data_IF_182351038163
#
_entry.id   IF_182351038163
#
_cell.length_a   1.000
_cell.length_b   1.000
_cell.length_c   1.000
_cell.angle_alpha   90.00
_cell.angle_beta   90.00
_cell.angle_gamma   90.00
#
_symmetry.space_group_name_H-M   'P 1'
#
loop_
_entity.id
_entity.type
_entity.pdbx_description
1 polymer ?
#
# COMPACT_ATOMS: atom_id res chain seq x y z
N UNK A 1 7.87 -13.97 24.42
CA UNK A 1 6.12 -14.92 24.19
C UNK A 1 5.68 -14.67 22.93
N UNK A 2 5.12 -16.47 22.61
CA UNK A 2 4.94 -16.61 21.32
C UNK A 2 3.53 -15.64 21.16
N UNK A 3 2.60 -15.10 22.06
CA UNK A 3 1.70 -14.94 21.92
C UNK A 3 1.69 -13.61 21.06
N UNK A 4 2.56 -12.29 21.67
CA UNK A 4 2.70 -11.32 21.96
C UNK A 4 3.25 -10.78 20.26
N UNK A 5 3.97 -11.48 19.93
CA UNK A 5 4.20 -11.10 18.16
C UNK A 5 3.15 -11.73 17.04
N UNK A 6 2.33 -12.48 18.05
CA UNK A 6 0.88 -12.82 17.17
C UNK A 6 -0.33 -11.61 16.99
N UNK A 7 0.03 -11.39 18.64
CA UNK A 7 -0.98 -10.19 18.75
C UNK A 7 -0.60 -8.83 17.67
N UNK A 8 0.72 -8.55 17.98
CA UNK A 8 1.68 -7.53 17.13
C UNK A 8 1.24 -7.55 15.35
N UNK A 9 1.09 -9.16 15.00
CA UNK A 9 0.98 -9.11 13.80
C UNK A 9 -0.77 -8.74 13.32
N UNK A 10 -1.28 -9.48 13.65
CA UNK A 10 -2.74 -9.08 13.60
C UNK A 10 -3.25 -7.78 14.00
N UNK A 11 -2.17 -6.92 14.78
CA UNK A 11 -2.90 -5.44 14.73
C UNK A 11 -1.88 -4.47 13.26
N UNK A 12 -0.71 -4.94 13.05
CA UNK A 12 -0.24 -4.45 11.91
C UNK A 12 -1.10 -4.63 10.33
N UNK A 13 -1.77 -6.08 10.59
CA UNK A 13 -2.73 -6.08 9.69
C UNK A 13 -3.65 -5.15 9.24
N UNK A 14 -4.40 -5.03 10.41
CA UNK A 14 -5.31 -3.76 10.84
C UNK A 14 -5.08 -2.79 10.56
N UNK A 15 -3.99 -2.06 11.13
CA UNK A 15 -3.28 -0.75 10.42
C UNK A 15 -3.09 -0.58 9.09
N UNK A 16 -2.33 -1.48 8.27
CA UNK A 16 -1.73 -1.49 7.05
C UNK A 16 -3.28 -1.38 6.12
N UNK A 17 -4.47 -2.07 6.45
CA UNK A 17 -5.81 -1.92 5.93
C UNK A 17 -6.34 -0.49 6.08
N UNK A 18 -6.59 0.02 7.20
CA UNK A 18 -6.37 1.23 7.82
C UNK A 18 -5.80 2.20 6.84
N UNK A 19 -4.27 2.24 6.69
CA UNK A 19 -3.68 2.88 6.11
C UNK A 19 -4.07 2.92 4.68
N UNK A 20 -4.23 2.23 3.97
CA UNK A 20 -4.66 2.09 2.47
C UNK A 20 -5.47 2.60 2.25
N UNK A 21 -7.20 1.67 2.73
CA UNK A 21 -8.02 2.62 2.73
C UNK A 21 -7.96 4.28 2.93
N UNK A 22 -7.48 5.04 3.50
CA UNK A 22 -7.39 6.28 3.53
C UNK A 22 -6.21 6.63 2.56
N UNK A 23 -5.54 6.00 1.85
CA UNK A 23 -5.04 6.13 0.24
C UNK A 23 -5.66 6.22 -0.24
N UNK A 24 -6.27 5.10 -0.85
CA UNK A 24 -7.35 4.75 -1.70
C UNK A 24 -8.34 5.89 -1.97
N UNK A 25 -8.66 6.55 -0.97
CA UNK A 25 -9.81 7.82 -1.54
C UNK A 25 -8.99 8.58 -2.00
N UNK A 26 -7.34 9.41 -1.67
CA UNK A 26 -7.07 9.70 -2.51
C UNK A 26 -6.65 9.50 -3.46
N UNK A 27 -6.26 8.10 -3.95
CA UNK A 27 -6.04 7.79 -5.50
C UNK A 27 -7.21 8.17 -6.04
N UNK A 28 -8.85 7.75 -5.43
CA UNK A 28 -10.22 7.83 -6.27
C UNK A 28 -10.31 8.64 -7.17
N UNK A 29 -9.39 10.14 -6.75
CA UNK A 29 -9.54 11.49 -7.39
C UNK A 29 -8.64 11.68 -8.86
N UNK A 30 -7.94 10.80 -8.51
CA UNK A 30 -6.58 10.44 -9.65
C UNK A 30 -6.45 9.80 -10.56
N UNK A 31 -7.33 8.59 -10.93
CA UNK A 31 -7.28 7.63 -11.56
C UNK A 31 -8.23 8.25 -13.14
N UNK A 32 -7.83 7.50 -14.05
CA UNK A 32 -8.23 7.57 -15.22
C UNK A 32 -9.42 7.39 -15.80
N UNK A 33 -9.95 8.04 -16.69
CA UNK A 33 -11.15 7.28 -17.55
C UNK A 33 -11.08 5.65 -17.37
N UNK A 34 -12.11 4.89 -17.39
CA UNK A 34 -11.67 3.84 -17.69
C UNK A 34 -10.42 2.86 -16.92
N UNK A 35 -10.17 3.54 -15.96
CA UNK A 35 -9.11 2.61 -14.70
C UNK A 35 -9.65 1.27 -14.96
N UNK A 36 -8.20 0.31 -14.70
CA UNK A 36 -8.11 -1.33 -14.06
C UNK A 36 -7.48 -1.01 -12.71
N UNK A 37 -7.62 -2.51 -12.37
CA UNK A 37 -6.99 -2.76 -11.17
C UNK A 37 -5.89 -2.61 -11.32
N UNK A 38 -5.04 -2.88 -12.17
CA UNK A 38 -3.33 -2.47 -12.34
C UNK A 38 -3.15 -0.82 -11.61
N UNK A 39 -4.41 -0.28 -12.47
CA UNK A 39 -3.69 1.50 -12.28
C UNK A 39 -3.91 2.21 -10.76
N UNK A 40 -5.09 1.04 -10.16
CA UNK A 40 -4.80 1.13 -9.01
C UNK A 40 -3.64 1.25 -8.21
N UNK A 41 -3.00 -0.04 -8.09
CA UNK A 41 -1.94 -0.65 -7.56
C UNK A 41 -0.76 0.59 -8.54
N UNK A 42 -0.62 0.75 -9.28
CA UNK A 42 0.44 1.48 -9.75
C UNK A 42 0.36 3.37 -9.21
N UNK A 43 -1.31 3.46 -9.07
CA UNK A 43 -1.52 4.90 -8.81
C UNK A 43 -0.68 4.79 -6.78
N UNK A 44 -1.59 4.10 -6.58
CA UNK A 44 -1.00 3.67 -4.91
C UNK A 44 0.34 3.35 -4.98
N UNK A 45 1.66 2.66 -5.53
CA UNK A 45 2.81 2.42 -5.54
C UNK A 45 3.35 4.27 -5.89
N UNK A 46 3.14 4.88 -6.77
CA UNK A 46 3.35 6.60 -7.56
C UNK A 46 3.23 7.20 -6.43
N UNK A 47 2.28 7.07 -5.75
CA UNK A 47 1.84 8.70 -4.89
C UNK A 47 2.24 8.17 -3.09
N UNK A 48 2.46 6.77 -3.11
CA UNK A 48 2.55 6.33 -2.04
C UNK A 48 4.00 5.03 -1.91
N UNK A 49 4.88 5.43 -2.27
CA UNK A 49 6.07 4.24 -2.59
C UNK A 49 6.50 3.56 -1.36
N UNK A 50 7.05 4.44 -0.25
CA UNK A 50 6.78 3.78 1.16
C UNK A 50 6.52 3.74 1.85
N UNK A 51 4.81 3.68 1.62
CA UNK A 51 3.65 2.79 2.91
C UNK A 51 3.88 1.80 2.07
N UNK A 52 3.89 1.50 0.57
CA UNK A 52 3.94 0.17 -0.59
C UNK A 52 5.26 -0.62 -0.07
N UNK A 53 6.30 0.39 0.03
CA UNK A 53 7.42 -0.35 0.18
C UNK A 53 7.84 -0.78 1.92
N UNK A 54 6.99 -0.15 2.45
CA UNK A 54 6.52 -0.76 4.41
C UNK A 54 6.04 -2.28 4.26
N UNK A 55 5.06 -2.06 3.29
CA UNK A 55 4.25 -3.44 3.74
C UNK A 55 5.24 -4.47 3.20
N UNK A 56 5.42 -4.60 1.97
CA UNK A 56 6.60 -5.34 1.66
C UNK A 56 7.97 -5.78 2.94
N UNK A 57 8.31 -5.10 3.36
CA UNK A 57 9.47 -5.44 4.52
C UNK A 57 8.41 -6.00 5.42
N UNK A 58 7.54 -5.87 6.00
CA UNK A 58 6.84 -6.56 6.95
C UNK A 58 6.64 -7.69 6.57
N UNK A 59 6.22 -8.30 5.42
CA UNK A 59 6.17 -9.52 4.55
C UNK A 59 7.40 -10.04 4.57
N UNK A 60 8.35 -9.22 4.34
CA UNK A 60 9.22 -10.59 4.22
C UNK A 60 9.99 -10.85 5.56
N UNK A 61 9.70 -9.85 6.55
CA UNK A 61 10.17 -10.22 7.98
C UNK A 61 9.45 -11.77 8.95
N UNK A 62 7.97 -11.17 8.36
CA UNK A 62 6.92 -12.27 8.75
C UNK A 62 7.11 -13.72 8.01
N UNK A 63 7.74 -13.61 6.58
CA UNK A 63 8.15 -14.78 6.51
C UNK A 63 9.47 -15.68 6.29
N UNK A 64 9.94 -14.87 6.95
CA UNK A 64 11.24 -15.19 7.45
C UNK A 64 11.33 -16.08 8.58
N UNK A 65 10.43 -15.36 9.46
CA UNK A 65 9.65 -16.07 11.05
C UNK A 65 8.73 -17.14 10.71
N UNK A 66 8.65 -17.56 9.63
CA UNK A 66 7.81 -18.55 9.46
C UNK A 66 8.49 -19.67 9.12
N UNK A 67 9.44 -19.48 8.08
CA UNK A 67 10.37 -20.29 7.72
C UNK A 67 11.50 -20.93 9.06
N UNK A 68 11.62 -20.11 10.11
CA UNK A 68 12.03 -20.22 11.06
C UNK A 68 11.27 -21.34 12.29
N UNK A 69 9.47 -20.72 12.22
CA UNK A 69 9.09 -21.36 12.57
C UNK A 69 8.65 -23.06 12.59
N UNK A 70 8.31 -22.91 11.27
CA UNK A 70 7.89 -24.57 10.44
C UNK A 70 9.19 -25.47 10.47
N UNK A 71 10.49 -24.90 10.30
CA UNK A 71 11.82 -26.05 10.79
C UNK A 71 11.68 -26.03 12.26
N UNK A 72 11.30 -25.84 13.17
CA UNK A 72 10.99 -25.58 14.87
C UNK A 72 10.11 -26.77 15.06
N UNK A 73 8.65 -26.41 14.23
CA UNK A 73 7.28 -27.01 15.04
C UNK A 73 6.35 -27.21 13.59
N UNK A 74 6.77 -27.61 12.88
CA UNK A 74 6.18 -27.89 11.16
C UNK A 74 5.27 -27.03 10.84
N UNK A 75 4.79 -26.35 11.53
CA UNK A 75 3.64 -24.94 11.12
C UNK A 75 4.02 -23.73 11.00
N UNK A 76 3.71 -23.27 9.96
CA UNK A 76 3.86 -21.69 9.75
C UNK A 76 2.73 -20.96 10.97
N UNK A 77 2.50 -19.72 11.16
CA UNK A 77 2.03 -18.96 12.06
C UNK A 77 1.47 -17.65 11.53
N UNK A 78 2.20 -16.93 10.87
CA UNK A 78 1.73 -15.79 10.49
C UNK A 78 0.97 -15.62 8.98
N UNK A 79 1.65 -16.50 8.18
CA UNK A 79 0.91 -16.69 6.77
C UNK A 79 0.48 -15.37 6.22
N UNK A 80 1.60 -14.00 6.16
CA UNK A 80 1.55 -12.90 5.80
C UNK A 80 1.23 -12.84 4.20
N UNK A 81 -0.10 -12.54 3.36
CA UNK A 81 -0.33 -12.64 2.10
C UNK A 81 0.65 -11.35 1.39
N UNK A 82 0.69 -11.61 0.56
CA UNK A 82 1.28 -10.32 -0.35
C UNK A 82 0.46 -8.97 -0.35
N UNK A 83 1.06 -8.27 -0.55
CA UNK A 83 0.69 -6.55 -0.06
C UNK A 83 -0.52 -6.19 -1.14
N UNK A 84 -0.51 -7.26 -2.66
CA UNK A 84 -1.53 -7.10 -3.43
C UNK A 84 -2.84 -7.67 -2.91
N UNK A 85 -2.31 -8.80 -2.50
CA UNK A 85 -3.51 -9.95 -1.62
C UNK A 85 -4.23 -8.62 -0.53
N UNK A 86 -3.61 -8.19 -0.09
CA UNK A 86 -4.29 -7.74 1.41
C UNK A 86 -4.42 -6.26 1.07
N UNK A 87 -4.45 -5.79 0.12
CA UNK A 87 -5.01 -4.42 -1.03
C UNK A 87 -6.22 -4.99 -1.27
N UNK A 88 -6.32 -6.31 -1.87
CA UNK A 88 -7.55 -6.52 -2.49
C UNK A 88 -8.89 -6.59 -1.41
N UNK A 89 -7.89 -6.86 -0.36
CA UNK A 89 -9.34 -6.83 1.24
C UNK A 89 -9.52 -5.61 1.67
N UNK A 90 -8.97 -4.47 0.97
CA UNK A 90 -9.11 -3.18 1.57
C UNK A 90 -10.83 -2.71 1.14
N UNK A 91 -11.68 -2.48 2.08
CA UNK A 91 -13.04 -2.05 1.65
C UNK A 91 -13.21 -0.92 0.55
N UNK A 92 -12.15 -0.07 0.63
CA UNK A 92 -11.91 1.23 -0.55
C UNK A 92 -11.46 0.67 -1.83
N UNK A 93 -10.44 -0.57 -1.93
CA UNK A 93 -10.08 -1.31 -3.14
C UNK A 93 -10.97 -1.45 -3.45
N UNK A 94 -12.21 -2.87 -3.02
CA UNK A 94 -13.37 -3.59 -3.02
C UNK A 94 -14.30 -2.57 -3.65
N UNK A 95 -14.60 -0.92 -3.27
CA UNK A 95 -15.59 0.33 -4.01
C UNK A 95 -14.87 0.21 -5.16
N UNK A 96 -13.88 0.89 -5.60
CA UNK A 96 -13.00 1.42 -6.56
C UNK A 96 -13.29 -0.26 -7.86
N UNK A 97 -13.42 -1.07 -7.22
CA UNK A 97 -13.28 -1.80 -8.02
C UNK A 97 -14.35 -2.70 -8.65
N UNK A 98 -15.23 -2.37 -7.94
CA UNK A 98 -16.44 -2.01 -8.51
C UNK A 98 -17.63 -1.72 -9.24
N UNK A 99 -18.22 -2.56 -10.41
CA UNK A 99 -18.55 -2.14 -11.97
C UNK A 99 -19.72 -0.82 -11.35
N UNK A 100 -21.00 -1.06 -10.56
CA UNK A 100 -21.20 0.51 -9.96
C UNK A 100 -20.50 2.02 -9.79
N UNK A 101 -19.88 1.67 -9.15
CA UNK A 101 -18.73 3.08 -8.85
C UNK A 101 -17.96 3.19 -10.13
N UNK A 102 -17.69 2.39 -10.72
CA UNK A 102 -16.49 2.50 -12.17
C UNK A 102 -17.41 3.64 -12.98
N UNK A 103 -18.80 2.86 -13.41
CA UNK A 103 -19.46 3.47 -14.60
C UNK A 103 -20.55 4.85 -13.66
N UNK A 104 -20.22 4.83 -12.44
CA UNK A 104 -20.66 6.39 -11.76
C UNK A 104 -19.32 7.47 -11.87
N UNK A 105 -18.11 6.83 -11.78
CA UNK A 105 -17.45 7.79 -11.96
C UNK A 105 -17.07 8.39 -13.35
N UNK A 106 -17.19 7.23 -14.30
CA UNK A 106 -16.75 7.47 -15.85
C UNK A 106 -17.87 8.62 -16.59
N UNK A 107 -19.25 8.58 -15.81
CA UNK A 107 -20.37 9.10 -16.11
C UNK A 107 -20.25 10.48 -15.65
N UNK A 108 -19.21 11.12 -14.17
CA UNK A 108 -18.98 12.07 -13.80
C UNK A 108 -17.75 12.44 -13.95
N UNK A 109 -16.97 12.09 -14.70
CA UNK A 109 -15.45 12.12 -15.32
C UNK A 109 -15.56 13.56 -15.57
N UNK A 110 -14.79 14.39 -15.17
CA UNK A 110 -13.69 15.52 -15.90
C UNK A 110 -12.45 15.70 -16.40
N UNK A 111 -11.65 15.46 -17.18
CA UNK A 111 -10.37 15.91 -17.71
C UNK A 111 -10.05 17.04 -16.60
N UNK A 112 -10.58 18.33 -16.55
CA UNK A 112 -9.60 19.41 -16.03
C UNK A 112 -9.36 18.92 -14.52
N UNK A 113 -11.27 18.29 -13.79
CA UNK A 113 -10.84 17.85 -12.48
C UNK A 113 -9.73 16.98 -12.22
N UNK A 114 -9.14 16.17 -13.23
CA UNK A 114 -8.66 14.77 -13.29
C UNK A 114 -6.96 15.58 -12.97
N UNK A 115 -6.42 16.22 -13.94
CA UNK A 115 -5.50 16.82 -13.62
C UNK A 115 -4.94 18.09 -12.55
N UNK A 116 -6.52 18.83 -11.99
CA UNK A 116 -5.98 19.69 -10.81
C UNK A 116 -5.93 18.55 -9.49
N UNK A 117 -6.81 17.33 -9.80
CA UNK A 117 -6.42 16.49 -8.52
C UNK A 117 -5.17 15.70 -8.68
N UNK A 118 -4.65 15.36 -9.82
CA UNK A 118 -3.44 15.05 -9.79
C UNK A 118 -2.25 15.66 -9.12
N UNK A 119 -2.48 17.14 -9.56
CA UNK A 119 -1.43 17.68 -9.75
C UNK A 119 -1.53 18.38 -7.61
N UNK A 120 -2.60 18.28 -7.43
CA UNK A 120 -2.81 18.41 -5.91
C UNK A 120 -2.66 17.34 -5.16
N UNK A 121 -2.57 16.22 -5.45
CA UNK A 121 -2.19 15.08 -5.10
C UNK A 121 -0.58 15.00 -4.98
N UNK A 122 -0.20 15.47 -6.00
CA UNK A 122 1.57 15.41 -6.14
C UNK A 122 1.86 16.26 -5.12
N UNK A 123 1.76 17.33 -5.51
CA UNK A 123 2.18 18.60 -4.91
C UNK A 123 1.92 18.23 -2.75
N UNK A 124 1.09 17.79 -2.33
CA UNK A 124 0.82 17.01 -1.04
C UNK A 124 1.91 15.89 -1.04
N UNK A 125 2.54 14.98 -1.80
CA UNK A 125 3.26 13.90 -1.28
C UNK A 125 4.37 14.19 -1.57
N UNK A 126 4.71 14.93 -3.27
CA UNK A 126 6.14 15.14 -3.26
C UNK A 126 7.53 15.47 -2.12
N UNK A 127 7.04 16.33 -1.89
CA UNK A 127 7.58 16.72 -0.40
C UNK A 127 8.27 15.44 0.92
N UNK A 128 7.39 14.42 1.34
CA UNK A 128 7.18 13.62 2.12
C UNK A 128 8.18 12.21 1.14
N UNK A 129 8.24 12.13 -0.04
CA UNK A 129 8.65 11.16 -0.83
C UNK A 129 10.40 11.99 -0.71
N UNK A 130 10.28 13.22 -1.29
CA UNK A 130 11.61 13.44 -1.20
C UNK A 130 12.71 13.21 -0.11
N UNK A 131 11.88 13.80 1.11
CA UNK A 131 12.63 14.05 2.41
C UNK A 131 12.98 12.16 2.89
N UNK A 132 11.98 11.45 2.41
CA UNK A 132 12.42 9.91 2.79
C UNK A 132 13.64 9.29 1.67
N UNK A 133 13.22 9.64 0.42
CA UNK A 133 14.69 9.48 -0.83
C UNK A 133 15.99 9.80 -0.10
N UNK A 134 15.64 11.12 0.48
CA UNK A 134 17.08 12.02 0.87
C UNK A 134 18.03 11.05 2.29
N UNK A 135 16.99 10.91 3.06
CA UNK A 135 17.48 9.87 3.94
C UNK A 135 17.82 9.07 3.90
N UNK A 136 17.34 7.64 2.94
CA UNK A 136 17.84 6.66 2.54
C UNK A 136 18.98 6.55 1.97
N UNK A 137 19.02 7.68 1.15
CA UNK A 137 20.34 7.73 0.23
C UNK A 137 21.32 7.85 1.11
N UNK A 138 21.52 8.95 2.09
CA UNK A 138 22.21 9.32 2.92
C UNK A 138 22.91 8.24 4.24
N UNK A 139 21.81 7.01 4.18
CA UNK A 139 21.97 5.63 5.22
C UNK A 139 23.04 4.84 3.97
N UNK A 140 22.51 4.76 2.64
CA UNK A 140 23.48 3.85 2.31
C UNK A 140 24.72 4.69 2.18
N UNK A 141 25.11 5.78 1.78
CA UNK A 141 26.13 6.12 1.68
C UNK A 141 26.76 6.30 2.83
N UNK A 142 27.02 5.88 3.56
CA UNK A 142 27.28 5.65 5.32
C UNK A 142 27.28 4.11 5.34
N UNK A 143 26.75 3.36 4.84
CA UNK A 143 26.87 1.94 4.95
C UNK A 143 28.19 1.30 4.16
N UNK A 144 28.44 2.27 3.00
CA UNK A 144 29.71 1.75 1.68
C UNK A 144 30.70 2.47 2.10
N UNK A 145 30.96 2.92 3.02
CA UNK A 145 31.98 3.93 3.69
C UNK A 145 32.57 2.90 4.67
#
# INVERSE_FOLDING_TARGET
MPGVTKHIYNREIIDIKKMWNEQLKHIANVLEKNYEDTDIVDALKHYYPYEWESVEIKREYYQKKDKFIKKRYGKARYRMNSPIEILFECSMYKKLASDFYKENYNNDFSYERYLVERENLWNKRKNKIDRVTKKLRKQNLKLNR
#
